data_IF_527155057993
#
_entry.id   IF_527155057993
#
_cell.length_a   1.000
_cell.length_b   1.000
_cell.length_c   1.000
_cell.angle_alpha   90.00
_cell.angle_beta   90.00
_cell.angle_gamma   90.00
#
_symmetry.space_group_name_H-M   'P 1'
#
loop_
_entity.id
_entity.type
_entity.pdbx_description
1 polymer ?
#
# COMPACT_ATOMS: atom_id res chain seq x y z
N UNK A 1 -28.93 -13.31 -72.65
CA UNK A 1 -28.79 -11.99 -71.87
C UNK A 1 -30.10 -11.65 -71.06
N UNK A 2 -30.08 -11.85 -69.95
CA UNK A 2 -28.92 -11.07 -69.37
C UNK A 2 -29.16 -12.15 -67.98
N UNK A 3 -27.59 -12.03 -67.41
CA UNK A 3 -27.13 -13.16 -66.43
C UNK A 3 -27.58 -11.89 -64.80
N UNK A 4 -27.30 -12.89 -63.67
CA UNK A 4 -26.97 -12.30 -62.55
C UNK A 4 -26.20 -11.13 -61.95
N UNK A 5 -27.01 -10.59 -60.81
CA UNK A 5 -25.72 -10.49 -59.91
C UNK A 5 -26.59 -10.74 -59.00
N UNK A 6 -26.51 -11.76 -57.68
CA UNK A 6 -27.10 -11.26 -56.46
C UNK A 6 -25.36 -10.92 -55.80
N UNK A 7 -25.37 -9.66 -55.56
CA UNK A 7 -23.87 -9.21 -54.40
C UNK A 7 -24.79 -8.12 -53.77
N UNK A 8 -25.33 -9.73 -52.60
CA UNK A 8 -25.09 -9.45 -51.17
C UNK A 8 -23.75 -9.78 -50.88
N UNK A 9 -23.22 -8.58 -50.97
CA UNK A 9 -21.41 -8.29 -50.81
C UNK A 9 -21.35 -8.59 -48.95
N UNK A 10 -21.22 -9.59 -48.74
CA UNK A 10 -20.87 -10.17 -46.94
C UNK A 10 -20.43 -9.09 -46.21
N UNK A 11 -21.04 -8.26 -45.53
CA UNK A 11 -20.06 -7.07 -44.97
C UNK A 11 -19.21 -8.05 -43.66
N UNK A 12 -17.82 -7.28 -43.72
CA UNK A 12 -17.51 -8.40 -43.05
C UNK A 12 -17.93 -8.76 -41.48
N UNK A 13 -17.53 -9.88 -40.86
CA UNK A 13 -18.33 -10.29 -39.54
C UNK A 13 -17.67 -9.76 -38.56
N UNK A 14 -18.28 -9.06 -37.96
CA UNK A 14 -18.11 -8.06 -36.26
C UNK A 14 -17.62 -9.66 -35.25
N UNK A 15 -16.68 -9.05 -34.73
CA UNK A 15 -16.29 -10.43 -33.59
C UNK A 15 -17.39 -10.42 -32.43
N UNK A 16 -18.21 -11.69 -32.58
CA UNK A 16 -19.04 -12.27 -31.25
C UNK A 16 -18.79 -11.93 -30.06
N UNK A 17 -17.66 -11.87 -29.90
CA UNK A 17 -17.45 -11.37 -28.28
C UNK A 17 -16.58 -9.95 -27.98
N UNK A 18 -16.53 -9.09 -28.88
CA UNK A 18 -16.72 -7.47 -28.56
C UNK A 18 -17.31 -6.67 -29.28
N UNK A 19 -18.27 -7.47 -30.77
CA UNK A 19 -19.06 -6.42 -31.78
C UNK A 19 -18.07 -5.76 -32.33
N UNK A 20 -16.63 -6.23 -32.35
CA UNK A 20 -15.54 -4.84 -33.14
C UNK A 20 -15.69 -5.56 -34.42
N UNK A 21 -15.60 -4.75 -35.85
CA UNK A 21 -15.98 -4.73 -37.01
C UNK A 21 -15.10 -4.84 -37.69
N UNK A 22 -14.45 -5.13 -37.56
CA UNK A 22 -12.42 -4.88 -38.26
C UNK A 22 -11.48 -5.03 -37.99
N UNK A 23 -10.89 -6.45 -37.27
CA UNK A 23 -9.85 -7.25 -36.69
C UNK A 23 -10.00 -8.23 -36.16
N UNK A 24 -11.11 -8.72 -35.80
CA UNK A 24 -10.62 -10.22 -34.98
C UNK A 24 -9.98 -10.48 -34.04
N UNK A 25 -9.50 -9.86 -33.25
CA UNK A 25 -9.20 -9.73 -31.74
C UNK A 25 -7.45 -10.28 -32.10
N UNK A 26 -6.94 -10.19 -33.37
CA UNK A 26 -5.47 -10.80 -34.11
C UNK A 26 -4.65 -11.07 -32.83
N UNK A 27 -5.23 -12.23 -32.36
CA UNK A 27 -4.31 -13.88 -32.07
C UNK A 27 -2.57 -13.02 -31.54
N UNK A 28 -2.37 -13.48 -30.20
CA UNK A 28 -2.08 -14.81 -30.03
C UNK A 28 -3.24 -15.19 -29.31
N UNK A 29 -3.54 -16.56 -28.92
CA UNK A 29 -3.70 -17.68 -27.91
C UNK A 29 -3.10 -17.14 -26.60
N UNK A 30 -3.78 -17.40 -25.38
CA UNK A 30 -3.38 -17.58 -24.28
C UNK A 30 -1.66 -18.10 -24.32
N UNK A 31 -0.93 -17.49 -24.00
CA UNK A 31 0.51 -17.59 -23.50
C UNK A 31 0.52 -19.30 -22.40
N UNK A 32 1.06 -19.77 -23.35
CA UNK A 32 1.06 -21.24 -22.60
C UNK A 32 -0.02 -22.02 -22.73
N UNK A 33 -1.20 -21.83 -23.39
CA UNK A 33 -2.34 -21.79 -23.19
C UNK A 33 -3.72 -21.34 -22.10
N UNK A 34 -2.60 -20.68 -20.96
CA UNK A 34 -3.20 -20.09 -19.78
C UNK A 34 -2.89 -18.62 -19.56
N UNK A 35 -1.60 -17.83 -19.81
CA UNK A 35 -2.03 -16.37 -19.54
C UNK A 35 -2.23 -15.39 -20.66
N UNK A 36 -2.05 -14.17 -20.62
CA UNK A 36 -2.74 -13.19 -21.03
C UNK A 36 -1.96 -11.60 -20.22
N UNK A 37 -1.90 -10.57 -20.92
CA UNK A 37 -1.36 -9.48 -20.56
C UNK A 37 -2.06 -8.07 -20.42
N UNK A 38 -2.52 -7.56 -19.36
CA UNK A 38 -3.28 -6.51 -19.86
C UNK A 38 -2.62 -5.18 -19.40
N UNK A 39 -2.72 -4.35 -20.22
CA UNK A 39 -2.01 -2.85 -20.38
C UNK A 39 -2.91 -2.06 -19.13
N UNK A 40 -2.40 -1.32 -18.63
CA UNK A 40 -2.87 -0.33 -17.73
C UNK A 40 -3.18 0.71 -18.04
N UNK A 41 -3.93 1.43 -18.50
CA UNK A 41 -4.46 2.48 -18.93
C UNK A 41 -4.55 3.54 -17.97
N UNK A 42 -4.82 4.79 -18.35
CA UNK A 42 -4.75 6.07 -17.68
C UNK A 42 -5.82 5.98 -16.07
N UNK A 43 -5.50 6.27 -14.96
CA UNK A 43 -6.29 6.19 -14.00
C UNK A 43 -6.30 4.77 -13.27
N UNK A 44 -6.54 3.55 -13.89
CA UNK A 44 -6.57 2.04 -13.45
C UNK A 44 -8.28 2.62 -11.90
N UNK A 45 -8.44 3.43 -12.03
CA UNK A 45 -9.33 3.72 -10.77
C UNK A 45 -10.76 3.37 -11.37
N UNK A 46 -11.46 3.48 -12.26
CA UNK A 46 -12.58 3.45 -13.22
C UNK A 46 -12.95 1.44 -13.70
N UNK A 47 -11.47 1.37 -14.75
CA UNK A 47 -12.17 -0.03 -15.07
C UNK A 47 -10.51 -0.13 -16.10
N UNK A 48 -10.39 -1.72 -15.35
CA UNK A 48 -9.21 -2.17 -16.24
C UNK A 48 -9.75 -3.37 -17.62
N UNK A 49 -10.07 -3.46 -18.80
CA UNK A 49 -10.36 -4.07 -19.38
C UNK A 49 -9.76 -5.46 -19.47
N UNK A 50 -10.21 -6.46 -19.53
CA UNK A 50 -9.84 -7.83 -19.70
C UNK A 50 -9.49 -7.91 -21.64
N UNK A 51 -8.66 -8.13 -22.51
CA UNK A 51 -8.59 -8.08 -23.60
C UNK A 51 -9.76 -8.94 -24.20
N UNK A 52 -9.92 -8.88 -25.65
CA UNK A 52 -11.28 -10.03 -26.30
C UNK A 52 -10.66 -11.56 -26.14
N UNK A 53 -9.27 -11.12 -26.75
CA UNK A 53 -8.93 -12.57 -26.92
C UNK A 53 -8.32 -13.60 -26.06
N UNK A 54 -8.35 -13.08 -24.54
CA UNK A 54 -8.34 -13.49 -23.46
C UNK A 54 -9.95 -13.53 -22.76
N UNK A 55 -11.06 -12.70 -23.13
CA UNK A 55 -12.30 -12.89 -22.24
C UNK A 55 -12.82 -14.19 -22.35
N UNK A 56 -13.18 -14.81 -23.75
CA UNK A 56 -13.81 -15.96 -23.71
C UNK A 56 -13.16 -17.41 -22.42
N UNK A 57 -12.14 -17.39 -22.77
CA UNK A 57 -11.43 -18.32 -21.37
C UNK A 57 -11.03 -17.42 -20.02
N UNK A 58 -11.65 -16.27 -19.64
CA UNK A 58 -11.56 -15.78 -18.56
C UNK A 58 -12.90 -16.16 -18.34
N UNK A 59 -14.06 -15.73 -19.03
CA UNK A 59 -15.84 -15.99 -18.24
C UNK A 59 -16.05 -17.71 -18.42
N UNK A 60 -15.36 -18.25 -19.38
CA UNK A 60 -15.67 -19.97 -18.92
C UNK A 60 -14.48 -20.31 -17.52
N UNK A 61 -13.91 -19.74 -17.13
CA UNK A 61 -12.92 -20.36 -16.14
C UNK A 61 -13.38 -19.83 -14.98
N UNK A 62 -14.14 -18.99 -14.85
CA UNK A 62 -15.11 -18.27 -13.89
C UNK A 62 -16.71 -18.48 -13.65
N UNK A 63 -17.20 -19.44 -14.18
CA UNK A 63 -18.47 -19.43 -14.58
C UNK A 63 -19.75 -18.97 -15.39
N UNK A 64 -18.69 -17.67 -15.67
CA UNK A 64 -20.15 -16.97 -16.09
C UNK A 64 -21.13 -17.57 -16.91
N UNK A 65 -22.30 -17.57 -17.06
CA UNK A 65 -23.56 -18.12 -17.55
C UNK A 65 -23.29 -17.71 -19.15
N UNK A 66 -23.73 -16.36 -19.08
CA UNK A 66 -23.54 -16.11 -20.89
C UNK A 66 -22.22 -14.16 -20.99
N UNK A 67 -22.11 -14.79 -22.28
CA UNK A 67 -21.00 -13.36 -22.20
C UNK A 67 -21.81 -11.93 -22.83
N UNK A 68 -23.29 -12.44 -23.09
CA UNK A 68 -24.33 -11.41 -23.43
C UNK A 68 -25.12 -10.60 -22.44
N UNK A 69 -24.68 -11.40 -21.16
CA UNK A 69 -25.66 -11.32 -20.23
C UNK A 69 -24.40 -10.00 -18.74
N UNK A 70 -25.09 -9.11 -18.95
CA UNK A 70 -24.83 -8.17 -17.59
C UNK A 70 -25.07 -8.75 -16.20
N UNK A 71 -23.53 -8.98 -15.91
CA UNK A 71 -23.21 -10.30 -14.47
C UNK A 71 -21.86 -9.63 -13.87
N UNK A 72 -22.02 -9.67 -12.77
CA UNK A 72 -20.65 -9.59 -11.41
C UNK A 72 -20.53 -10.57 -10.68
N UNK A 73 -19.02 -10.79 -10.90
CA UNK A 73 -18.31 -11.85 -10.08
C UNK A 73 -17.35 -11.58 -8.89
N UNK A 74 -17.48 -11.61 -7.94
CA UNK A 74 -16.64 -11.73 -6.90
C UNK A 74 -15.22 -12.51 -7.42
N UNK A 75 -14.03 -12.58 -7.81
CA UNK A 75 -12.92 -13.14 -8.37
C UNK A 75 -11.87 -13.14 -6.91
N UNK A 76 -10.99 -14.73 -7.01
CA UNK A 76 -9.82 -13.64 -5.89
C UNK A 76 -8.64 -13.42 -7.11
N UNK A 77 -7.85 -12.57 -7.12
CA UNK A 77 -6.35 -12.76 -7.13
C UNK A 77 -5.31 -12.77 -6.45
N UNK A 78 -4.78 -13.85 -6.81
CA UNK A 78 -3.37 -14.28 -6.02
C UNK A 78 -2.00 -14.08 -6.49
N UNK A 79 -1.12 -13.69 -5.75
CA UNK A 79 0.44 -13.49 -5.90
C UNK A 79 1.31 -14.36 -6.00
N UNK A 80 2.43 -14.82 -6.27
CA UNK A 80 3.56 -15.52 -5.77
C UNK A 80 4.12 -15.15 -4.44
N UNK A 81 3.40 -13.58 -4.15
CA UNK A 81 3.92 -13.13 -2.74
C UNK A 81 3.02 -13.79 -1.67
N UNK A 82 2.47 -14.67 -2.24
CA UNK A 82 0.91 -14.95 -0.84
C UNK A 82 -0.17 -13.98 -0.69
N UNK A 83 -0.31 -12.99 -1.52
CA UNK A 83 -1.27 -12.38 -1.42
C UNK A 83 -2.29 -12.56 -2.34
N UNK A 84 -3.81 -12.18 -1.33
CA UNK A 84 -4.73 -12.82 -2.06
C UNK A 84 -5.65 -11.19 -1.51
N UNK A 85 -6.08 -11.32 -3.30
CA UNK A 85 -7.26 -10.09 -2.55
C UNK A 85 -8.46 -10.65 -3.99
N UNK A 86 -9.83 -10.04 -3.02
CA UNK A 86 -11.26 -9.96 -3.54
C UNK A 86 -11.37 -8.91 -4.30
N UNK A 87 -11.58 -9.40 -5.74
CA UNK A 87 -12.06 -8.21 -6.90
C UNK A 87 -13.40 -8.39 -7.61
N UNK A 88 -14.10 -7.45 -7.94
CA UNK A 88 -15.13 -7.36 -8.96
C UNK A 88 -14.42 -7.58 -10.34
N UNK A 89 -15.08 -8.51 -11.01
CA UNK A 89 -15.00 -8.95 -12.26
C UNK A 89 -16.59 -8.62 -13.05
N UNK A 90 -16.45 -7.60 -13.82
CA UNK A 90 -17.52 -7.03 -14.58
C UNK A 90 -18.18 -7.75 -15.18
N UNK A 91 -19.10 -8.25 -16.50
CA UNK A 91 -19.08 -8.85 -17.51
C UNK A 91 -20.25 -7.87 -17.94
N UNK A 92 -20.53 -7.28 -19.08
CA UNK A 92 -21.59 -7.28 -20.36
C UNK A 92 -21.30 -7.75 -21.42
N UNK A 93 -22.15 -7.18 -22.17
CA UNK A 93 -22.30 -7.80 -24.22
C UNK A 93 -21.28 -7.88 -24.13
N UNK A 94 -20.87 -6.39 -24.76
CA UNK A 94 -19.25 -6.61 -25.59
C UNK A 94 -17.81 -6.33 -24.79
N UNK A 95 -17.70 -6.20 -23.24
CA UNK A 95 -16.67 -6.12 -22.34
C UNK A 95 -16.64 -6.83 -21.24
N UNK A 96 -15.85 -7.04 -20.49
CA UNK A 96 -15.39 -7.76 -19.96
C UNK A 96 -14.22 -6.52 -18.63
N UNK A 97 -14.53 -6.64 -17.46
CA UNK A 97 -13.22 -5.84 -16.59
C UNK A 97 -13.17 -5.84 -15.41
N UNK A 98 -11.98 -5.34 -14.85
CA UNK A 98 -11.94 -5.44 -13.22
C UNK A 98 -12.40 -4.18 -12.89
N UNK A 99 -13.36 -3.64 -12.11
CA UNK A 99 -13.90 -2.24 -11.68
C UNK A 99 -14.34 -2.33 -10.09
N UNK A 100 -13.10 -2.09 -9.06
CA UNK A 100 -13.43 -1.83 -7.87
C UNK A 100 -12.55 -1.32 -7.01
N UNK A 101 -12.54 -0.63 -6.03
CA UNK A 101 -11.45 -0.12 -4.85
C UNK A 101 -10.59 -1.19 -4.51
N UNK A 102 -11.43 -2.75 -4.40
CA UNK A 102 -10.21 -3.48 -4.23
C UNK A 102 -8.75 -3.95 -5.46
N UNK A 103 -9.28 -3.63 -6.55
CA UNK A 103 -8.31 -3.44 -7.77
C UNK A 103 -7.31 -2.42 -8.07
N UNK A 104 -8.31 -0.92 -7.59
CA UNK A 104 -7.39 -0.10 -7.59
C UNK A 104 -6.25 -0.26 -6.48
N UNK A 105 -6.43 -0.70 -5.03
CA UNK A 105 -5.94 -1.18 -4.04
C UNK A 105 -4.82 -2.15 -4.24
N UNK A 106 -5.10 -3.13 -5.02
CA UNK A 106 -4.17 -3.98 -5.70
C UNK A 106 -2.93 -3.74 -6.66
N UNK A 107 -3.29 -2.32 -7.78
CA UNK A 107 -2.90 -1.91 -8.09
C UNK A 107 -1.26 -0.82 -7.34
N UNK A 108 -2.16 -0.02 -6.81
CA UNK A 108 -1.57 0.73 -5.87
C UNK A 108 -0.22 -0.07 -4.93
N UNK A 109 -0.59 -1.11 -4.74
CA UNK A 109 0.26 -2.26 -3.61
C UNK A 109 1.49 -2.67 -4.16
N UNK A 110 1.34 -3.19 -5.71
CA UNK A 110 2.83 -3.47 -6.09
C UNK A 110 3.10 -1.91 -7.56
N UNK A 111 2.67 -1.26 -7.12
CA UNK A 111 3.11 0.30 -7.28
C UNK A 111 2.95 0.62 -8.54
N UNK A 112 2.04 -0.17 -9.53
CA UNK A 112 1.78 0.09 -11.16
C UNK A 112 1.73 1.52 -11.58
N UNK A 113 2.20 1.63 -12.78
CA UNK A 113 2.06 2.69 -13.52
C UNK A 113 1.38 2.36 -14.66
N UNK A 114 0.85 3.88 -15.17
CA UNK A 114 -0.09 3.48 -16.01
C UNK A 114 1.35 3.22 -17.25
N UNK A 115 0.63 2.41 -18.51
CA UNK A 115 1.40 1.91 -19.64
C UNK A 115 1.84 0.72 -19.09
N UNK A 116 1.76 0.16 -17.77
CA UNK A 116 2.75 -1.22 -17.78
C UNK A 116 1.93 -2.86 -17.75
N UNK A 117 2.27 -3.44 -18.38
CA UNK A 117 1.57 -4.11 -18.80
C UNK A 117 1.63 -5.31 -17.72
N UNK A 118 0.87 -6.34 -17.27
CA UNK A 118 0.35 -7.31 -16.37
C UNK A 118 0.31 -8.62 -16.58
N UNK A 119 1.01 -9.45 -16.42
CA UNK A 119 0.53 -10.87 -16.81
C UNK A 119 -0.38 -11.37 -16.08
N UNK A 120 -1.82 -12.18 -16.26
CA UNK A 120 -2.55 -13.21 -15.78
C UNK A 120 -2.40 -14.42 -16.16
N UNK A 121 -2.58 -15.66 -15.13
CA UNK A 121 -2.27 -16.90 -15.23
C UNK A 121 -3.90 -17.45 -14.74
N UNK A 122 -4.37 -17.75 -15.93
CA UNK A 122 -5.87 -18.73 -15.60
C UNK A 122 -5.74 -20.15 -14.50
N UNK A 123 -4.35 -20.32 -14.75
CA UNK A 123 -3.68 -21.82 -14.06
C UNK A 123 -3.84 -22.67 -15.09
N UNK A 124 -3.00 -24.39 -15.25
CA UNK A 124 -3.59 -25.01 -15.76
C UNK A 124 -4.85 -25.57 -16.13
N UNK A 125 -5.32 -25.62 -17.04
CA UNK A 125 -6.45 -25.97 -18.04
C UNK A 125 -7.28 -27.45 -17.76
N UNK A 126 -5.57 -28.50 -18.12
CA UNK A 126 -5.91 -29.94 -17.72
C UNK A 126 -6.14 -30.27 -16.00
N UNK A 127 -5.67 -29.34 -15.02
CA UNK A 127 -6.20 -29.81 -13.55
C UNK A 127 -7.24 -29.29 -13.10
N UNK A 128 -8.28 -29.58 -12.80
CA UNK A 128 -9.83 -29.50 -12.26
C UNK A 128 -9.10 -28.74 -11.22
N UNK A 129 -9.03 -27.54 -11.08
CA UNK A 129 -8.75 -26.57 -9.86
C UNK A 129 -10.28 -25.92 -9.41
N UNK A 130 -10.65 -26.38 -7.99
CA UNK A 130 -11.82 -26.11 -7.07
C UNK A 130 -12.04 -24.57 -7.16
N UNK A 131 -10.61 -24.31 -7.33
CA UNK A 131 -10.47 -22.55 -6.67
C UNK A 131 -10.48 -21.93 -8.35
N UNK A 132 -11.40 -20.58 -8.42
CA UNK A 132 -11.62 -19.65 -9.58
C UNK A 132 -10.27 -18.38 -8.86
N UNK A 133 -9.38 -19.12 -8.93
CA UNK A 133 -8.58 -17.52 -8.69
C UNK A 133 -7.68 -17.45 -9.97
N UNK A 134 -7.31 -16.08 -10.35
CA UNK A 134 -6.07 -15.50 -11.20
C UNK A 134 -4.92 -15.38 -10.77
N UNK A 135 -4.12 -15.94 -11.25
CA UNK A 135 -2.49 -15.49 -10.55
C UNK A 135 -2.57 -14.41 -11.61
N UNK A 136 -1.80 -13.38 -10.76
CA UNK A 136 -1.24 -12.40 -11.11
C UNK A 136 0.27 -12.60 -11.53
N UNK A 137 1.11 -12.46 -12.36
CA UNK A 137 2.51 -12.42 -12.42
C UNK A 137 3.59 -11.18 -12.47
N UNK A 138 3.98 -10.89 -11.34
CA UNK A 138 4.20 -9.83 -10.41
C UNK A 138 5.73 -10.21 -9.69
N UNK A 139 6.62 -9.61 -10.58
CA UNK A 139 7.91 -10.11 -10.43
C UNK A 139 8.67 -9.12 -9.08
N UNK A 140 8.28 -8.41 -8.85
CA UNK A 140 8.37 -7.42 -7.24
C UNK A 140 7.70 -7.40 -6.33
N UNK A 141 7.84 -7.21 -4.89
CA UNK A 141 7.15 -7.62 -3.54
C UNK A 141 6.52 -6.63 -3.80
N UNK A 142 5.37 -6.21 -2.47
CA UNK A 142 4.41 -5.29 -2.39
C UNK A 142 4.89 -4.28 -2.16
N UNK A 143 4.78 -2.75 -2.83
CA UNK A 143 5.43 -1.69 -2.05
C UNK A 143 4.64 -1.20 -0.98
N UNK A 144 3.42 -1.47 -0.61
CA UNK A 144 2.39 -1.51 0.19
C UNK A 144 2.21 -2.53 0.98
N UNK A 145 1.95 -2.66 2.34
CA UNK A 145 1.64 -3.80 2.93
C UNK A 145 -0.46 -3.37 3.20
N UNK A 146 -1.24 -5.17 3.13
CA UNK A 146 -2.73 -4.94 3.20
C UNK A 146 -2.75 -3.89 4.46
N UNK A 147 -2.07 -4.44 5.26
CA UNK A 147 -2.65 -3.15 6.66
C UNK A 147 -3.01 -2.30 6.48
N UNK A 148 -2.38 -1.40 5.01
CA UNK A 148 -2.45 -0.13 4.65
C UNK A 148 -3.75 0.45 3.99
N UNK A 149 -4.21 -0.87 3.34
CA UNK A 149 -5.59 -0.47 2.84
C UNK A 149 -6.97 -0.84 3.39
N UNK A 150 -6.48 -1.70 4.89
CA UNK A 150 -7.67 -2.09 5.98
C UNK A 150 -8.13 -0.87 7.12
N UNK A 151 -6.54 -0.30 7.33
CA UNK A 151 -6.62 1.04 8.12
C UNK A 151 -6.89 2.44 8.19
N UNK A 152 -7.57 2.96 8.90
CA UNK A 152 -8.66 4.29 8.98
C UNK A 152 -7.35 5.08 7.79
N UNK A 153 -8.75 6.22 7.38
CA UNK A 153 -7.72 7.06 6.72
C UNK A 153 -7.13 8.02 7.08
N UNK A 154 -6.64 8.46 8.72
CA UNK A 154 -6.09 8.93 9.32
C UNK A 154 -4.43 8.32 8.94
N UNK A 155 -5.14 6.92 9.26
CA UNK A 155 -3.66 6.51 9.66
C UNK A 155 -2.58 6.26 8.26
N UNK A 156 -2.98 5.96 7.01
CA UNK A 156 -2.83 6.25 5.34
C UNK A 156 -2.38 7.45 5.33
N UNK A 157 -3.02 8.81 5.37
CA UNK A 157 -2.20 9.69 5.65
C UNK A 157 -1.12 10.00 6.59
N UNK A 158 -1.07 9.32 7.51
CA UNK A 158 0.28 9.29 8.12
C UNK A 158 1.74 8.61 7.81
N UNK A 159 1.02 7.19 7.20
CA UNK A 159 2.35 6.77 6.22
C UNK A 159 2.55 7.32 5.06
N UNK A 160 2.20 7.85 4.24
CA UNK A 160 1.67 8.53 3.15
C UNK A 160 2.83 9.86 2.83
N UNK A 161 2.85 10.19 4.25
CA UNK A 161 3.62 11.26 4.60
C UNK A 161 5.24 11.35 5.55
N UNK A 162 5.11 9.67 5.59
CA UNK A 162 6.65 9.51 6.55
C UNK A 162 7.62 9.63 6.00
N UNK A 163 8.40 10.55 6.57
CA UNK A 163 9.95 11.41 6.38
C UNK A 163 10.81 10.11 6.83
N UNK A 164 11.91 10.10 5.55
CA UNK A 164 12.89 8.79 5.68
C UNK A 164 14.26 9.29 6.12
N UNK A 165 15.12 9.47 6.81
CA UNK A 165 16.65 9.74 6.45
C UNK A 165 17.18 9.02 6.26
N UNK A 166 18.35 9.32 5.39
CA UNK A 166 19.52 8.67 4.73
C UNK A 166 19.50 7.26 5.08
N UNK A 167 19.10 6.30 4.19
CA UNK A 167 19.61 4.73 4.51
C UNK A 167 18.60 4.18 5.51
N UNK A 168 17.60 5.00 5.91
CA UNK A 168 16.31 4.32 6.87
C UNK A 168 14.96 3.70 5.91
N UNK A 169 15.12 3.67 4.94
CA UNK A 169 13.77 3.48 3.36
C UNK A 169 14.11 1.71 4.73
N UNK A 170 12.20 1.58 4.51
CA UNK A 170 11.61 0.36 5.10
C UNK A 170 11.72 -0.48 3.34
N UNK A 171 13.09 -1.47 3.25
CA UNK A 171 12.62 -2.73 1.91
C UNK A 171 11.81 -3.82 2.43
N UNK A 172 11.42 -4.02 3.31
CA UNK A 172 10.87 -5.46 3.63
C UNK A 172 9.18 -4.88 3.85
N UNK A 173 8.52 -5.70 3.60
CA UNK A 173 7.11 -6.08 3.96
C UNK A 173 6.44 -5.83 5.06
N UNK A 174 7.51 -6.72 6.10
CA UNK A 174 7.53 -6.49 7.44
C UNK A 174 7.05 -5.74 8.05
N UNK A 175 8.65 -4.93 7.33
CA UNK A 175 8.73 -3.38 8.16
C UNK A 175 7.79 -2.13 7.77
N UNK A 176 7.21 -2.29 6.74
CA UNK A 176 6.07 -1.76 6.01
C UNK A 176 4.89 -1.85 6.99
N UNK A 177 4.71 -2.67 7.04
CA UNK A 177 3.49 -3.29 8.36
C UNK A 177 3.67 -2.73 9.40
N UNK A 178 4.37 -2.85 10.10
CA UNK A 178 4.84 -1.81 11.38
C UNK A 178 5.03 -1.00 11.56
N UNK A 179 5.37 -0.27 10.61
CA UNK A 179 5.44 1.12 10.28
C UNK A 179 3.45 1.88 10.05
N UNK A 180 2.51 0.60 9.46
CA UNK A 180 1.30 1.18 9.82
C UNK A 180 0.55 0.52 10.65
N UNK A 181 1.21 -0.77 11.73
CA UNK A 181 0.85 -0.93 12.89
C UNK A 181 1.29 0.50 14.13
N UNK A 182 2.11 1.10 13.81
CA UNK A 182 2.73 1.69 14.90
C UNK A 182 1.87 2.97 14.72
N UNK A 183 1.40 3.67 13.40
CA UNK A 183 0.82 4.67 13.19
C UNK A 183 -0.86 4.12 13.76
N UNK A 184 -1.27 2.98 13.48
CA UNK A 184 -2.55 2.87 14.19
C UNK A 184 -2.95 2.43 15.40
N UNK A 185 -1.71 2.20 16.10
CA UNK A 185 -1.57 2.49 17.67
C UNK A 185 -1.68 3.91 18.32
N UNK A 186 -1.10 4.77 17.25
CA UNK A 186 -1.36 5.87 17.51
C UNK A 186 -2.90 6.95 17.62
N UNK A 187 -3.29 6.39 16.66
CA UNK A 187 -4.66 6.81 16.30
C UNK A 187 -5.31 6.06 17.37
N UNK A 188 -5.44 4.94 17.44
CA UNK A 188 -5.84 4.12 18.86
C UNK A 188 -5.65 5.09 19.95
N UNK A 189 -4.27 5.45 20.43
CA UNK A 189 -3.93 6.03 21.93
C UNK A 189 -4.69 7.33 22.01
N UNK A 190 -5.02 7.98 20.70
CA UNK A 190 -5.63 9.67 20.72
C UNK A 190 -7.28 9.41 20.78
N UNK A 191 -7.58 8.24 20.45
CA UNK A 191 -9.41 7.92 20.65
C UNK A 191 -9.45 7.59 21.84
N UNK A 192 -8.57 6.38 22.51
CA UNK A 192 -8.84 6.31 23.87
C UNK A 192 -8.62 7.04 25.00
N UNK A 193 -7.62 8.03 24.62
CA UNK A 193 -7.04 9.62 25.78
C UNK A 193 -8.06 10.52 25.89
N UNK A 194 -8.45 10.34 24.52
CA UNK A 194 -9.56 11.60 24.25
C UNK A 194 -8.17 12.75 24.05
N UNK A 195 -7.10 12.52 23.12
CA UNK A 195 -5.91 13.63 23.56
C UNK A 195 -6.60 14.71 22.36
N UNK A 196 -6.36 15.91 22.67
CA UNK A 196 -6.53 17.25 22.12
C UNK A 196 -6.11 16.98 20.80
N UNK A 197 -6.95 17.87 19.73
CA UNK A 197 -6.51 18.01 18.41
C UNK A 197 -4.91 18.52 18.02
N UNK A 198 -4.42 17.30 17.15
CA UNK A 198 -2.99 18.04 17.20
C UNK A 198 -3.09 19.33 16.10
N UNK A 199 -2.07 20.30 16.45
CA UNK A 199 -2.12 21.76 15.76
C UNK A 199 -1.65 21.17 14.85
N UNK A 200 -1.57 20.58 13.86
CA UNK A 200 -0.87 20.20 12.82
C UNK A 200 -1.24 19.01 11.87
N UNK A 201 -0.67 18.74 11.03
CA UNK A 201 -0.55 16.99 10.35
C UNK A 201 0.70 16.52 10.98
N UNK A 202 0.08 14.69 11.93
CA UNK A 202 1.20 14.09 11.48
C UNK A 202 2.36 13.73 10.74
N UNK A 203 3.65 13.82 10.90
CA UNK A 203 4.52 13.54 9.52
C UNK A 203 5.64 12.21 10.41
N UNK A 204 5.09 10.66 10.75
CA UNK A 204 6.02 10.46 10.88
C UNK A 204 7.47 10.30 10.33
N UNK A 205 8.68 10.08 11.39
CA UNK A 205 10.17 9.78 11.30
C UNK A 205 10.18 8.42 11.42
N UNK A 206 10.97 7.84 10.43
CA UNK A 206 11.82 6.81 9.83
C UNK A 206 13.30 6.80 9.83
N UNK A 207 14.11 6.43 10.90
CA UNK A 207 15.49 6.93 11.09
C UNK A 207 16.09 6.31 11.35
N UNK A 208 17.71 5.81 11.11
CA UNK A 208 18.67 4.90 11.45
C UNK A 208 19.20 5.76 12.86
N UNK A 209 19.64 5.14 14.33
CA UNK A 209 20.25 5.52 14.96
C UNK A 209 21.03 6.00 14.53
N UNK A 210 21.85 7.10 14.92
CA UNK A 210 23.61 7.33 14.48
C UNK A 210 24.06 8.36 14.88
N UNK A 211 25.40 8.58 15.15
CA UNK A 211 26.39 10.24 15.66
C UNK A 211 25.80 11.20 14.74
N UNK A 212 24.86 11.43 13.81
CA UNK A 212 24.54 12.42 13.16
C UNK A 212 23.19 12.95 13.57
N UNK A 213 22.59 12.06 14.18
CA UNK A 213 20.87 12.42 15.05
C UNK A 213 20.93 12.40 16.71
N UNK A 214 22.08 11.61 16.61
CA UNK A 214 22.12 11.54 18.81
C UNK A 214 23.78 11.46 18.44
N UNK A 215 23.78 12.54 19.75
CA UNK A 215 25.22 12.62 20.34
C UNK A 215 25.08 12.72 22.01
N UNK A 216 25.92 11.88 22.39
CA UNK A 216 25.78 12.19 23.99
C UNK A 216 24.63 12.21 24.98
N UNK A 217 23.92 12.85 24.69
CA UNK A 217 21.93 12.91 25.89
C UNK A 217 21.08 13.96 24.85
N UNK A 218 21.25 13.95 23.44
CA UNK A 218 20.47 14.49 22.69
C UNK A 218 19.98 14.19 21.45
N UNK A 219 18.87 14.07 21.43
CA UNK A 219 18.68 13.65 19.85
C UNK A 219 18.36 14.97 18.79
N UNK A 220 18.14 14.48 17.86
CA UNK A 220 18.04 15.85 16.54
C UNK A 220 16.49 14.69 16.07
N UNK A 221 15.42 15.77 15.72
CA UNK A 221 14.45 15.58 15.18
C UNK A 221 14.21 16.95 13.92
N UNK A 222 14.50 16.34 12.51
CA UNK A 222 14.65 17.32 11.11
C UNK A 222 13.21 17.74 11.38
N UNK A 223 13.67 19.37 10.82
CA UNK A 223 12.38 20.46 10.90
C UNK A 223 11.52 20.23 10.39
N UNK A 224 11.56 19.10 9.06
CA UNK A 224 9.95 18.61 8.46
C UNK A 224 9.08 17.41 9.23
N UNK A 225 9.69 17.21 10.53
CA UNK A 225 9.07 16.24 11.64
C UNK A 225 8.63 17.16 12.76
N UNK A 226 9.03 18.13 12.91
CA UNK A 226 8.65 19.52 13.97
C UNK A 226 6.91 19.85 13.46
N UNK A 227 6.04 19.81 14.35
CA UNK A 227 4.70 20.22 14.18
C UNK A 227 5.11 22.00 14.02
N UNK A 228 4.49 22.60 13.15
CA UNK A 228 4.35 24.26 12.95
C UNK A 228 3.38 24.46 14.43
N UNK A 229 3.64 25.59 14.98
CA UNK A 229 3.41 26.15 16.16
C UNK A 229 3.80 25.87 17.77
N UNK A 230 4.86 25.23 17.59
CA UNK A 230 5.85 24.61 18.66
C UNK A 230 6.59 25.92 19.17
N UNK A 231 6.82 25.69 20.72
CA UNK A 231 7.48 27.10 20.66
C UNK A 231 8.61 27.10 20.73
N UNK A 232 9.96 27.61 20.77
CA UNK A 232 11.47 28.04 20.25
C UNK A 232 12.08 27.01 21.38
N UNK A 233 11.41 26.40 22.38
CA UNK A 233 11.78 26.02 23.64
C UNK A 233 10.66 25.63 24.69
N UNK A 234 10.56 24.22 25.26
CA UNK A 234 9.83 23.54 26.27
C UNK A 234 10.14 22.40 26.69
N UNK A 235 9.02 21.58 27.43
CA UNK A 235 9.42 20.03 27.39
C UNK A 235 8.45 19.58 26.52
N UNK A 236 8.75 18.22 26.10
CA UNK A 236 8.72 16.97 25.44
C UNK A 236 8.16 15.91 26.09
N UNK A 237 7.16 15.24 26.34
CA UNK A 237 6.53 13.56 26.82
C UNK A 237 6.96 12.57 26.00
N UNK A 238 7.95 11.81 26.49
CA UNK A 238 8.41 10.69 25.40
C UNK A 238 7.65 9.60 25.65
N UNK A 239 7.30 8.73 24.82
CA UNK A 239 6.37 8.13 24.95
C UNK A 239 6.71 6.57 24.07
N UNK A 240 6.78 5.34 24.58
CA UNK A 240 7.23 4.10 23.46
C UNK A 240 5.76 3.42 23.98
N UNK A 241 5.18 3.58 22.72
CA UNK A 241 3.93 2.69 22.13
C UNK A 241 3.52 1.46 22.72
N UNK A 242 4.57 0.57 22.30
CA UNK A 242 4.29 -1.15 21.99
C UNK A 242 5.32 -1.73 23.19
N UNK A 243 4.88 -2.65 23.49
CA UNK A 243 3.83 -2.93 24.52
C UNK A 243 4.74 -2.85 26.19
N UNK A 244 3.92 -2.32 27.17
CA UNK A 244 4.45 -1.26 28.16
C UNK A 244 3.38 -0.35 28.31
N UNK A 245 3.52 0.19 30.09
CA UNK A 245 3.80 1.65 30.44
C UNK A 245 4.22 2.68 30.14
N UNK A 246 3.68 3.89 29.31
CA UNK A 246 4.51 5.00 29.06
C UNK A 246 5.35 5.39 29.84
N UNK A 247 7.21 5.48 29.05
CA UNK A 247 7.94 5.83 29.73
C UNK A 247 7.56 6.99 30.22
N UNK A 248 6.95 8.04 31.32
CA UNK A 248 7.01 9.62 31.24
C UNK A 248 7.68 9.76 31.95
N UNK A 249 8.98 10.04 30.57
CA UNK A 249 10.09 10.76 30.50
C UNK A 249 9.64 12.23 29.82
N UNK A 250 9.95 13.21 30.77
CA UNK A 250 9.57 14.92 30.58
C UNK A 250 10.83 15.40 29.84
N UNK A 251 11.44 15.59 28.40
CA UNK A 251 12.53 15.77 28.27
C UNK A 251 12.69 16.88 27.71
N UNK A 252 13.61 18.24 27.86
CA UNK A 252 13.22 19.81 27.69
C UNK A 252 14.28 19.12 26.49
N UNK A 253 13.27 20.64 25.22
CA UNK A 253 13.28 20.22 23.73
C UNK A 253 14.33 22.24 23.54
N UNK A 254 14.96 22.52 22.13
CA UNK A 254 15.45 23.43 21.55
C UNK A 254 15.37 23.37 20.00
N UNK A 255 14.34 24.27 19.38
CA UNK A 255 14.23 23.83 18.08
C UNK A 255 14.84 24.91 17.69
N UNK A 256 15.65 24.66 16.45
CA UNK A 256 16.86 25.85 16.03
C UNK A 256 16.27 26.82 15.27
N UNK A 257 16.64 28.35 15.34
CA UNK A 257 16.07 29.09 14.18
C UNK A 257 16.69 29.19 13.15
N UNK A 258 17.55 28.44 12.81
CA UNK A 258 18.57 28.83 12.17
C UNK A 258 17.95 27.12 10.73
N UNK A 259 18.22 26.02 11.18
CA UNK A 259 17.73 24.95 10.74
C UNK A 259 16.48 24.27 10.86
N UNK A 260 15.47 24.97 12.13
CA UNK A 260 14.36 24.10 12.27
C UNK A 260 14.25 23.40 13.22
N UNK A 261 15.60 22.53 12.88
CA UNK A 261 15.56 20.58 13.71
C UNK A 261 15.32 21.16 15.07
N UNK A 262 14.60 20.29 15.36
CA UNK A 262 14.36 20.47 17.03
C UNK A 262 15.52 19.62 17.79
N UNK A 263 16.25 19.90 18.62
CA UNK A 263 17.08 19.04 19.79
C UNK A 263 16.09 18.77 21.17
N UNK A 264 16.67 17.08 21.77
CA UNK A 264 15.97 16.75 22.69
C UNK A 264 16.73 16.20 23.53
N UNK A 265 16.87 17.04 24.71
CA UNK A 265 17.66 16.32 25.31
C UNK A 265 17.20 15.47 26.66
N UNK A 266 18.42 14.78 27.65
CA UNK A 266 17.74 13.45 28.17
C UNK A 266 17.49 12.51 27.64
N UNK A 267 18.03 12.17 26.50
CA UNK A 267 17.59 10.85 25.38
C UNK A 267 18.01 9.73 26.10
N UNK A 268 19.11 9.62 26.75
CA UNK A 268 20.08 8.47 27.76
C UNK A 268 19.13 7.56 27.99
N UNK A 269 18.35 8.01 28.80
CA UNK A 269 17.20 7.54 29.75
C UNK A 269 16.71 6.67 28.86
N UNK A 270 16.16 6.97 28.07
CA UNK A 270 15.22 5.89 26.58
C UNK A 270 16.36 4.94 25.77
N UNK A 271 17.73 5.58 26.25
CA UNK A 271 18.64 4.37 25.06
C UNK A 271 18.72 2.98 26.10
N UNK A 272 18.74 3.49 27.10
CA UNK A 272 19.27 2.90 28.50
C UNK A 272 18.33 1.63 29.20
N UNK A 273 16.96 2.75 28.69
CA UNK A 273 15.79 1.96 29.47
C UNK A 273 15.58 0.16 28.04
N UNK A 274 15.51 -0.96 28.90
CA UNK A 274 14.77 -1.88 27.63
C UNK A 274 13.66 -2.07 27.65
N UNK A 275 13.28 -1.86 26.39
CA UNK A 275 11.87 -2.01 25.61
C UNK A 275 12.02 -3.18 24.83
N UNK A 276 10.32 -3.92 24.34
CA UNK A 276 10.65 -4.84 23.18
C UNK A 276 10.53 -3.75 21.91
N UNK A 277 11.62 -4.70 20.88
CA UNK A 277 11.92 -4.23 19.74
C UNK A 277 10.62 -4.84 18.65
N UNK A 278 9.97 -3.44 18.15
CA UNK A 278 8.75 -3.58 17.18
C UNK A 278 8.78 -4.87 16.20
N UNK A 279 8.24 -6.35 16.24
CA UNK A 279 8.21 -6.93 15.26
C UNK A 279 8.88 -8.37 15.77
N UNK A 280 9.24 -8.48 17.05
CA UNK A 280 9.93 -9.17 18.16
C UNK A 280 9.44 -9.38 19.56
N UNK A 281 9.57 -10.73 20.16
CA UNK A 281 9.80 -10.87 21.80
C UNK A 281 10.68 -10.32 22.57
N UNK A 282 11.89 -10.03 21.66
CA UNK A 282 13.21 -9.00 22.32
C UNK A 282 12.85 -8.09 22.99
N UNK A 283 13.18 -7.71 24.52
CA UNK A 283 13.31 -6.52 24.97
C UNK A 283 14.85 -6.51 25.29
N UNK A 284 15.33 -5.34 24.95
CA UNK A 284 16.57 -4.75 24.77
C UNK A 284 16.63 -3.18 25.08
N UNK A 285 17.68 -2.92 25.36
CA UNK A 285 18.47 -1.13 24.71
C UNK A 285 18.47 -0.68 23.48
N UNK A 286 17.60 0.46 23.40
CA UNK A 286 18.56 0.94 22.47
C UNK A 286 19.75 1.25 21.87
N UNK A 287 20.12 0.93 20.47
CA UNK A 287 21.90 0.77 20.13
C UNK A 287 22.02 1.83 18.71
N UNK A 288 23.19 2.56 18.97
CA UNK A 288 23.50 3.04 17.64
C UNK A 288 23.43 2.07 16.35
N UNK A 289 22.64 2.40 14.68
CA UNK A 289 22.44 1.54 14.31
C UNK A 289 20.55 1.02 14.59
N UNK A 290 19.98 0.63 15.46
CA UNK A 290 18.63 1.35 15.22
C UNK A 290 18.05 1.50 14.41
N UNK A 291 17.16 0.62 13.76
CA UNK A 291 16.00 1.69 13.16
C UNK A 291 14.75 2.13 14.10
N UNK A 292 14.36 3.34 14.02
CA UNK A 292 13.45 3.85 14.82
C UNK A 292 12.31 4.61 13.83
N UNK A 293 11.03 4.48 14.84
CA UNK A 293 9.72 5.16 14.08
C UNK A 293 9.76 6.20 14.95
N UNK A 294 9.13 7.60 14.81
CA UNK A 294 9.02 8.56 15.66
C UNK A 294 7.85 9.43 15.62
N UNK A 295 7.34 9.88 16.03
CA UNK A 295 6.21 11.22 15.38
C UNK A 295 5.93 11.97 16.80
N UNK A 296 5.74 12.89 16.11
CA UNK A 296 5.77 14.30 17.18
C UNK A 296 4.62 14.82 17.33
N UNK A 297 3.70 14.73 18.72
CA UNK A 297 2.57 15.63 18.97
C UNK A 297 2.87 16.46 19.06
N UNK A 298 1.64 17.86 18.98
CA UNK A 298 1.78 19.02 19.64
C UNK A 298 0.25 19.58 19.48
N UNK A 299 -0.32 19.18 20.75
CA UNK A 299 -2.05 19.73 20.95
C UNK A 299 -1.93 20.40 22.33
N UNK A 300 -3.43 20.44 22.89
CA UNK A 300 -3.75 21.03 24.16
C UNK A 300 -3.04 20.54 25.25
N UNK A 301 -2.78 19.24 25.19
CA UNK A 301 -2.17 18.06 26.40
C UNK A 301 -0.79 18.73 25.92
N UNK A 302 0.13 19.43 25.39
CA UNK A 302 1.17 19.71 24.93
C UNK A 302 1.70 18.58 23.95
N UNK A 303 2.88 19.03 24.29
CA UNK A 303 3.82 17.93 23.01
C UNK A 303 4.35 16.46 23.47
N UNK A 304 3.67 15.72 22.90
CA UNK A 304 4.45 14.45 22.99
C UNK A 304 5.19 13.99 22.01
N UNK A 305 6.40 13.04 21.91
CA UNK A 305 7.36 12.28 21.24
C UNK A 305 6.68 11.08 21.40
N UNK A 306 6.21 10.27 20.13
CA UNK A 306 5.79 8.54 20.67
C UNK A 306 7.19 8.25 19.70
N UNK A 307 7.68 7.16 19.87
CA UNK A 307 8.55 5.78 19.42
C UNK A 307 8.28 4.29 19.56
N UNK A 308 8.97 3.70 18.50
CA UNK A 308 8.95 2.41 18.85
C UNK A 308 10.24 2.05 17.98
N UNK A 309 11.16 1.00 18.82
CA UNK A 309 12.16 0.56 18.23
C UNK A 309 12.38 -0.57 17.19
N UNK A 310 12.25 -0.70 15.76
CA UNK A 310 12.68 -1.77 14.94
C UNK A 310 13.50 -2.96 15.26
N UNK A 311 12.76 -3.99 15.00
CA UNK A 311 14.09 -5.46 15.44
C UNK A 311 14.67 -5.81 14.08
#
# INVERSE_FOLDING_TARGET
MSSSSSDDESLPAECDWCHDDRGLCDMPHLDDDRRFSIKLKETFEVETLIPCHARRYVLERMDFEDHEISETKIIHLRTHHDVDFEVNLYNSESVTHFGCKNWEAFCKMYGFDEGMLITMDLGNPDINQDNMDIWVLVDTPPVLPLSYFYCLKNVREMVDKTHYTDGSELTTYKEKNHLVGFCTDIENYNIYNQTPQHYGKYVPLVHVFNYGNYHGDTLIIPENCVPHMMYLKGSVNVLNIQPGRPTNLNCPYEISKRSGDMKIKGWKKCMDSRKELLGSKRKRSARIGDRMFSILHNGESGSILFYAILA
#
